data_IF_043392147339
#
_entry.id   IF_043392147339
#
_cell.length_a   1.000
_cell.length_b   1.000
_cell.length_c   1.000
_cell.angle_alpha   90.00
_cell.angle_beta   90.00
_cell.angle_gamma   90.00
#
_symmetry.space_group_name_H-M   'P 1'
#
loop_
_entity.id
_entity.type
_entity.pdbx_description
1 polymer ?
#
# COMPACT_ATOMS: atom_id res chain seq x y z
N UNK A 1 -8.81 16.62 15.28
CA UNK A 1 -9.03 17.89 14.04
C UNK A 1 -8.03 18.00 13.05
N UNK A 2 -7.96 18.75 11.83
CA UNK A 2 -6.53 18.62 10.73
C UNK A 2 -6.02 19.73 11.91
N UNK A 3 -4.74 19.74 11.08
CA UNK A 3 -3.52 20.52 11.34
C UNK A 3 -3.77 21.29 9.71
N UNK A 4 -4.46 22.37 9.37
CA UNK A 4 -4.54 23.29 8.21
C UNK A 4 -3.12 23.34 7.89
N UNK A 5 -2.80 23.47 6.54
CA UNK A 5 -1.59 24.28 5.99
C UNK A 5 -2.07 24.62 4.18
N UNK A 6 -1.14 25.16 4.09
CA UNK A 6 -1.52 25.77 2.60
C UNK A 6 -1.80 24.71 1.11
N UNK A 7 -1.41 23.42 1.64
CA UNK A 7 -1.76 22.06 0.59
C UNK A 7 -2.93 21.60 1.38
N UNK A 8 -3.52 21.61 2.98
CA UNK A 8 -4.58 20.73 3.05
C UNK A 8 -5.12 21.86 4.14
N UNK A 9 -6.58 22.03 3.08
CA UNK A 9 -7.95 22.58 4.14
C UNK A 9 -9.00 22.01 3.55
N UNK A 10 -9.46 21.31 4.73
CA UNK A 10 -11.06 20.16 4.62
C UNK A 10 -11.95 20.72 4.23
N UNK A 11 -12.35 21.06 3.20
CA UNK A 11 -14.10 21.37 3.37
C UNK A 11 -15.40 20.90 4.42
N UNK A 12 -14.24 19.16 5.07
CA UNK A 12 -15.53 18.98 5.82
C UNK A 12 -14.55 18.19 6.75
N UNK A 13 -15.07 17.99 8.21
CA UNK A 13 -14.17 17.96 9.28
C UNK A 13 -15.21 16.64 10.11
N UNK A 14 -14.56 14.88 9.76
CA UNK A 14 -15.85 14.47 10.58
C UNK A 14 -14.38 14.07 11.65
N UNK A 15 -15.04 14.46 13.12
CA UNK A 15 -14.19 14.52 14.38
C UNK A 15 -15.10 13.22 15.19
N UNK A 16 -14.03 12.22 15.79
CA UNK A 16 -14.58 11.76 16.78
C UNK A 16 -13.41 10.46 16.37
N UNK A 17 -14.64 8.84 16.44
CA UNK A 17 -14.00 7.79 16.71
C UNK A 17 -14.00 7.22 14.83
N UNK A 18 -12.85 7.51 14.52
CA UNK A 18 -12.83 6.79 13.50
C UNK A 18 -13.82 5.31 13.09
N UNK A 19 -13.73 3.97 13.45
CA UNK A 19 -14.43 3.28 13.71
C UNK A 19 -16.16 3.83 13.78
N UNK A 20 -16.90 4.31 14.45
CA UNK A 20 -18.08 5.00 14.23
C UNK A 20 -18.37 5.74 13.20
N UNK A 21 -17.45 6.88 12.90
CA UNK A 21 -17.95 7.25 11.60
C UNK A 21 -17.84 6.76 10.48
N UNK A 22 -16.98 5.56 10.10
CA UNK A 22 -16.65 4.44 9.15
C UNK A 22 -18.06 3.78 9.52
N UNK A 23 -18.75 3.13 9.99
CA UNK A 23 -19.63 2.48 10.32
C UNK A 23 -21.15 3.33 9.88
N UNK A 24 -21.25 4.67 10.31
CA UNK A 24 -22.00 5.01 9.61
C UNK A 24 -22.20 5.51 8.51
N UNK A 25 -21.14 5.91 7.77
CA UNK A 25 -20.90 6.54 6.43
C UNK A 25 -21.25 5.14 4.99
N UNK A 26 -20.91 3.84 5.96
CA UNK A 26 -21.34 2.34 5.54
C UNK A 26 -22.38 2.31 5.51
N UNK A 27 -23.39 2.52 6.49
CA UNK A 27 -24.47 2.84 6.33
C UNK A 27 -25.87 3.52 4.75
N UNK A 28 -24.86 4.63 5.30
CA UNK A 28 -25.30 5.65 3.85
C UNK A 28 -25.26 4.95 2.44
N UNK A 29 -24.11 4.15 2.12
CA UNK A 29 -23.97 3.61 0.79
C UNK A 29 -24.62 2.65 0.15
N UNK A 30 -25.99 2.66 -0.36
CA UNK A 30 -26.74 1.94 -0.71
C UNK A 30 -26.42 0.88 -1.79
N UNK A 31 -25.17 1.55 -2.99
CA UNK A 31 -25.20 1.02 -4.33
C UNK A 31 -23.62 1.14 -4.00
N UNK A 32 -22.96 0.39 -4.56
CA UNK A 32 -21.89 0.74 -5.25
C UNK A 32 -21.48 1.82 -6.22
N UNK A 33 -20.35 2.89 -6.19
CA UNK A 33 -20.39 3.76 -7.24
C UNK A 33 -20.01 2.61 -8.48
N UNK A 34 -20.52 3.52 -9.21
CA UNK A 34 -20.43 3.30 -10.24
C UNK A 34 -18.91 3.58 -11.07
N UNK A 35 -18.12 2.62 -11.64
CA UNK A 35 -16.96 2.85 -11.62
C UNK A 35 -16.41 3.42 -12.85
N UNK A 36 -15.99 4.80 -13.01
CA UNK A 36 -15.61 6.01 -14.38
C UNK A 36 -14.44 4.88 -14.91
N UNK A 37 -14.79 4.38 -16.34
CA UNK A 37 -14.40 3.72 -17.31
C UNK A 37 -12.58 4.25 -17.09
N UNK A 38 -12.43 5.57 -16.70
CA UNK A 38 -10.82 5.73 -16.95
C UNK A 38 -10.49 5.20 -15.61
N UNK A 39 -11.10 5.70 -14.18
CA UNK A 39 -10.35 4.77 -12.60
C UNK A 39 -10.31 3.76 -12.90
N UNK A 40 -11.10 3.07 -14.17
CA UNK A 40 -10.81 1.41 -14.33
C UNK A 40 -9.71 1.33 -15.45
N UNK A 41 -9.09 1.78 -16.04
CA UNK A 41 -8.18 1.87 -16.55
C UNK A 41 -7.09 2.03 -15.91
N UNK A 42 -6.85 3.26 -15.30
CA UNK A 42 -6.00 3.36 -14.29
C UNK A 42 -5.58 2.28 -12.93
N UNK A 43 -6.17 1.57 -12.41
CA UNK A 43 -6.57 0.47 -11.92
C UNK A 43 -6.01 -0.35 -12.42
N UNK A 44 -6.13 -0.84 -13.68
CA UNK A 44 -6.08 -2.19 -14.34
C UNK A 44 -4.32 -2.07 -14.92
N UNK A 45 -3.54 -0.60 -15.19
CA UNK A 45 -2.01 -0.15 -15.65
C UNK A 45 -1.42 -0.33 -14.17
N UNK A 46 -2.14 -0.09 -13.12
CA UNK A 46 -1.09 -0.18 -11.56
C UNK A 46 -0.96 -1.65 -11.42
N UNK A 47 -1.93 -2.50 -11.91
CA UNK A 47 -2.37 -3.86 -11.42
C UNK A 47 -0.92 -4.59 -12.55
N UNK A 48 -0.97 -4.11 -14.20
CA UNK A 48 -0.22 -4.53 -14.84
C UNK A 48 1.24 -4.06 -14.48
N UNK A 49 1.79 -3.35 -14.11
CA UNK A 49 2.96 -2.98 -13.59
C UNK A 49 2.87 -3.42 -12.56
N UNK A 50 2.45 -3.99 -11.82
CA UNK A 50 2.96 -4.53 -10.13
C UNK A 50 3.32 -6.31 -10.92
N UNK A 51 2.76 -6.76 -11.54
CA UNK A 51 2.92 -8.13 -12.24
C UNK A 51 4.35 -8.32 -13.29
N UNK A 52 4.25 -7.06 -13.67
CA UNK A 52 5.43 -7.29 -15.03
C UNK A 52 6.69 -6.64 -13.57
N UNK A 53 6.87 -5.84 -12.79
CA UNK A 53 7.40 -5.73 -11.67
C UNK A 53 8.11 -7.30 -10.81
N UNK A 54 6.95 -7.62 -10.86
CA UNK A 54 7.50 -9.11 -9.81
C UNK A 54 8.11 -10.13 -11.15
N UNK A 55 7.30 -10.17 -12.25
CA UNK A 55 7.71 -10.99 -13.30
C UNK A 55 9.39 -10.90 -13.68
N UNK A 56 9.62 -10.00 -13.68
CA UNK A 56 10.87 -9.49 -14.09
C UNK A 56 12.19 -9.61 -12.63
N UNK A 57 11.92 -9.24 -11.40
CA UNK A 57 12.18 -9.69 -10.07
C UNK A 57 13.18 -11.28 -10.12
N UNK A 58 12.32 -12.36 -10.61
CA UNK A 58 12.49 -13.76 -10.48
C UNK A 58 13.54 -13.84 -11.40
N UNK A 59 13.25 -13.19 -12.63
CA UNK A 59 15.10 -12.81 -13.74
C UNK A 59 16.17 -12.80 -13.14
N UNK A 60 16.00 -11.46 -12.02
CA UNK A 60 17.19 -10.93 -11.54
C UNK A 60 18.19 -11.46 -10.86
N UNK A 61 19.01 -12.58 -11.22
CA UNK A 61 20.38 -12.74 -10.76
C UNK A 61 21.40 -12.40 -10.93
N UNK A 62 22.27 -13.09 -10.02
CA UNK A 62 23.84 -12.69 -10.19
C UNK A 62 24.26 -11.74 -8.81
N UNK A 63 25.67 -11.30 -8.82
CA UNK A 63 26.35 -10.32 -7.94
C UNK A 63 26.67 -9.29 -8.30
N UNK A 64 26.36 -8.02 -7.79
CA UNK A 64 25.73 -8.13 -6.18
C UNK A 64 24.22 -8.30 -6.66
N UNK A 65 23.52 -8.48 -5.68
CA UNK A 65 22.14 -8.80 -5.51
C UNK A 65 20.83 -7.42 -5.78
N UNK A 66 20.52 -7.80 -6.90
CA UNK A 66 19.37 -6.37 -6.90
C UNK A 66 18.54 -5.95 -5.73
N UNK A 67 18.16 -5.21 -4.99
CA UNK A 67 17.29 -5.12 -4.38
C UNK A 67 15.85 -5.21 -4.48
N UNK A 68 15.25 -6.03 -5.90
CA UNK A 68 14.15 -6.09 -5.92
C UNK A 68 14.16 -7.62 -5.90
N UNK A 69 15.26 -8.55 -6.51
CA UNK A 69 15.43 -9.97 -6.01
C UNK A 69 14.93 -10.07 -4.72
N UNK A 70 15.49 -9.51 -3.43
CA UNK A 70 15.53 -9.40 -1.87
C UNK A 70 14.00 -9.00 -1.67
N UNK A 71 13.21 -8.16 -2.22
CA UNK A 71 12.04 -7.82 -1.85
C UNK A 71 10.65 -9.24 -2.52
N UNK A 72 10.92 -9.40 -3.15
CA UNK A 72 10.41 -10.62 -4.01
C UNK A 72 10.89 -11.58 -2.82
N UNK A 73 11.70 -12.24 -2.66
CA UNK A 73 12.32 -13.49 -2.03
C UNK A 73 11.33 -13.25 -0.61
N UNK A 74 11.39 -12.09 0.08
CA UNK A 74 11.14 -11.37 1.22
C UNK A 74 9.26 -11.51 1.00
N UNK A 75 8.86 -11.43 -0.03
CA UNK A 75 7.40 -11.21 0.09
C UNK A 75 6.94 -12.61 -0.10
N UNK A 76 7.49 -13.75 -0.60
CA UNK A 76 7.29 -15.46 -0.73
C UNK A 76 7.21 -15.96 0.95
N UNK A 77 8.29 -15.09 1.82
CA UNK A 77 8.41 -15.60 3.12
C UNK A 77 7.23 -14.83 4.38
N UNK A 78 7.06 -13.98 3.88
CA UNK A 78 6.44 -13.21 4.70
C UNK A 78 4.81 -13.61 5.43
N UNK A 79 4.13 -14.55 6.22
CA UNK A 79 3.22 -14.57 6.24
C UNK A 79 2.09 -13.81 6.80
N UNK A 80 0.55 -14.03 7.31
CA UNK A 80 0.12 -12.94 7.72
C UNK A 80 0.13 -12.87 8.89
N UNK A 81 1.11 -13.68 9.73
CA UNK A 81 0.92 -13.62 11.23
C UNK A 81 1.95 -13.03 11.21
N UNK A 82 3.51 -12.77 10.30
CA UNK A 82 4.64 -12.00 11.12
C UNK A 82 4.18 -10.62 10.90
N UNK A 83 5.24 -9.92 11.73
CA UNK A 83 5.61 -8.58 11.99
C UNK A 83 7.05 -8.06 11.10
N UNK A 84 7.07 -7.21 10.20
CA UNK A 84 7.94 -6.99 10.03
C UNK A 84 8.19 -5.76 10.22
N UNK A 85 9.97 -5.51 11.03
CA UNK A 85 10.67 -4.47 11.65
C UNK A 85 11.45 -3.89 10.02
N UNK A 86 11.86 -2.60 10.02
CA UNK A 86 12.49 -1.86 8.41
C UNK A 86 13.15 -0.69 9.24
N UNK A 87 14.64 -1.07 9.34
CA UNK A 87 14.96 0.34 9.70
C UNK A 87 15.34 1.60 8.32
N UNK A 88 16.17 2.39 8.72
CA UNK A 88 16.36 3.67 7.34
C UNK A 88 17.34 2.92 6.79
N UNK A 89 17.53 3.16 5.32
CA UNK A 89 18.21 2.94 4.60
C UNK A 89 18.01 2.93 3.26
N UNK A 90 18.61 2.57 1.87
CA UNK A 90 17.92 2.62 0.86
C UNK A 90 16.99 1.59 0.80
N UNK A 91 17.07 0.35 0.94
CA UNK A 91 16.63 -0.68 1.28
C UNK A 91 14.94 -0.58 1.81
N UNK A 92 14.63 0.55 2.73
CA UNK A 92 13.60 0.87 3.11
C UNK A 92 12.35 1.14 1.84
N UNK A 93 12.80 2.35 1.07
CA UNK A 93 12.21 2.65 -0.46
C UNK A 93 11.99 1.50 -0.92
N UNK A 94 12.70 0.22 -1.32
CA UNK A 94 12.22 -0.91 -1.89
C UNK A 94 11.32 -1.53 -1.46
N UNK A 95 11.12 -1.79 0.00
CA UNK A 95 10.51 -2.74 0.64
C UNK A 95 9.64 -1.99 1.10
N UNK A 96 9.12 -0.72 1.65
CA UNK A 96 7.61 0.29 1.11
C UNK A 96 7.02 0.54 -0.35
N UNK A 97 8.07 0.42 -0.97
CA UNK A 97 7.40 0.41 -2.37
C UNK A 97 6.57 -0.83 -3.22
N UNK A 98 7.23 -2.03 -2.74
CA UNK A 98 6.91 -3.39 -3.33
C UNK A 98 6.56 -4.12 -2.89
N UNK A 99 6.63 -4.26 -1.45
CA UNK A 99 5.97 -5.01 -0.50
C UNK A 99 4.34 -4.85 0.41
N UNK A 100 3.98 -5.86 0.33
CA UNK A 100 2.40 -5.62 0.90
C UNK A 100 2.10 -6.05 2.11
N UNK A 101 1.31 -5.34 2.81
CA UNK A 101 1.02 -5.75 4.04
C UNK A 101 -0.54 -6.34 4.02
N UNK A 102 -0.51 -7.02 5.10
CA UNK A 102 -2.23 -7.88 4.79
C UNK A 102 -2.94 -7.71 6.15
N UNK A 103 -2.48 -6.89 7.37
CA UNK A 103 -3.08 -6.68 8.56
C UNK A 103 -2.37 -5.42 8.93
N UNK A 104 -3.45 -4.37 9.52
CA UNK A 104 -2.62 -3.59 10.62
C UNK A 104 -1.66 -3.85 11.55
N UNK A 105 -0.79 -2.72 11.47
CA UNK A 105 0.16 -3.20 12.05
C UNK A 105 1.17 -3.72 12.17
N UNK A 106 1.09 -4.95 10.86
CA UNK A 106 2.14 -5.69 10.23
C UNK A 106 3.51 -5.16 10.18
N UNK A 107 3.94 -3.91 9.43
CA UNK A 107 5.08 -3.79 9.07
C UNK A 107 5.43 -2.22 9.91
N UNK A 108 6.66 -2.04 10.69
CA UNK A 108 6.98 -1.05 11.76
C UNK A 108 8.11 -0.39 10.40
N UNK A 109 7.87 0.79 10.16
CA UNK A 109 8.89 1.32 8.99
C UNK A 109 9.11 2.47 10.17
N UNK A 110 10.48 2.34 10.66
CA UNK A 110 11.07 3.67 11.11
C UNK A 110 12.30 4.46 10.19
#
# INVERSE_FOLDING_TARGET
>A
PAEIDSSYCPAVELVGSISANLYCLTKMLHKPLARDPAIAALLGEIRAQRHQLTQHAQHLGGMPIHPLRIVKELQDIIGQDMTLCVDMGSFHIWIARYLYSFRARQVLIS
#
